data_IF_602538333957
#
_entry.id   IF_602538333957
#
_cell.length_a   1.000
_cell.length_b   1.000
_cell.length_c   1.000
_cell.angle_alpha   90.00
_cell.angle_beta   90.00
_cell.angle_gamma   90.00
#
_symmetry.space_group_name_H-M   'P 1'
#
loop_
_entity.id
_entity.type
_entity.pdbx_description
1 polymer ?
#
# COMPACT_ATOMS: atom_id res chain seq x y z
N UNK A 1 2.86 -26.31 59.44
CA UNK A 1 1.88 -25.36 59.99
C UNK A 1 1.18 -24.43 59.15
N UNK A 2 -0.11 -25.18 59.12
CA UNK A 2 -1.25 -24.10 58.19
C UNK A 2 -1.38 -23.23 56.89
N UNK A 3 -1.85 -24.08 55.57
CA UNK A 3 -3.03 -24.50 55.48
C UNK A 3 -3.64 -23.22 55.20
N UNK A 4 -4.48 -23.21 53.72
CA UNK A 4 -5.24 -21.96 53.12
C UNK A 4 -6.56 -22.60 53.12
N UNK A 5 -7.87 -22.35 52.66
CA UNK A 5 -9.07 -22.56 52.94
C UNK A 5 -9.34 -22.54 51.96
N UNK A 6 -10.92 -23.55 51.46
CA UNK A 6 -11.02 -24.29 50.28
C UNK A 6 -12.89 -23.90 49.55
N UNK A 7 -12.90 -24.21 48.84
CA UNK A 7 -13.87 -23.64 48.34
C UNK A 7 -15.78 -24.50 48.58
N UNK A 8 -16.74 -23.67 48.29
CA UNK A 8 -17.86 -24.19 49.17
C UNK A 8 -18.98 -24.78 47.87
N UNK A 9 -19.36 -26.21 48.31
CA UNK A 9 -19.78 -26.99 47.51
C UNK A 9 -21.07 -26.71 47.32
N UNK A 10 -22.03 -27.34 46.22
CA UNK A 10 -22.92 -27.54 45.16
C UNK A 10 -24.38 -28.08 46.19
N UNK A 11 -25.59 -28.00 46.46
CA UNK A 11 -26.38 -28.59 46.77
C UNK A 11 -27.66 -28.36 45.36
N UNK A 12 -28.12 -30.05 44.98
CA UNK A 12 -29.34 -30.22 43.88
C UNK A 12 -30.32 -30.82 44.71
N UNK A 13 -31.71 -30.73 43.80
CA UNK A 13 -33.03 -31.13 43.76
C UNK A 13 -34.10 -30.39 44.55
N UNK A 14 -35.33 -31.47 43.81
CA UNK A 14 -35.86 -32.39 43.20
C UNK A 14 -36.43 -31.64 41.91
N UNK A 15 -37.26 -32.35 41.80
CA UNK A 15 -38.19 -32.29 39.99
C UNK A 15 -39.15 -32.51 40.53
N UNK A 16 -40.57 -32.30 39.87
CA UNK A 16 -42.07 -32.42 39.83
C UNK A 16 -42.47 -32.91 38.38
N UNK A 17 -43.76 -33.68 38.69
CA UNK A 17 -44.36 -34.50 37.55
C UNK A 17 -44.93 -33.31 36.44
N UNK A 18 -45.08 -33.80 35.12
CA UNK A 18 -46.07 -33.74 34.28
C UNK A 18 -47.75 -34.21 34.85
N UNK A 19 -48.49 -33.58 34.14
CA UNK A 19 -49.84 -34.04 34.13
C UNK A 19 -50.33 -33.90 32.49
N UNK A 20 -51.11 -34.93 31.98
CA UNK A 20 -51.52 -34.54 30.36
C UNK A 20 -53.24 -34.44 30.83
N UNK A 21 -53.95 -33.79 30.22
CA UNK A 21 -55.47 -33.55 29.61
C UNK A 21 -55.22 -33.43 27.82
N UNK A 22 -56.53 -34.12 27.21
CA UNK A 22 -56.85 -34.43 26.13
C UNK A 22 -58.41 -34.88 26.22
N UNK A 23 -59.58 -34.65 25.46
CA UNK A 23 -59.46 -33.83 24.12
C UNK A 23 -60.75 -33.48 24.19
N UNK A 24 -61.07 -32.01 23.00
CA UNK A 24 -62.34 -31.87 22.12
C UNK A 24 -63.32 -30.94 21.80
N UNK A 25 -63.65 -30.57 21.15
CA UNK A 25 -63.30 -30.59 19.31
C UNK A 25 -63.99 -29.57 18.50
N UNK A 26 -63.76 -29.37 17.22
CA UNK A 26 -63.34 -29.02 16.14
C UNK A 26 -64.04 -27.17 16.06
N UNK A 27 -63.40 -26.81 15.64
CA UNK A 27 -63.69 -26.06 14.47
C UNK A 27 -62.75 -25.70 13.23
N UNK A 28 -63.31 -26.35 12.04
CA UNK A 28 -62.14 -26.30 10.55
C UNK A 28 -62.32 -24.67 10.77
N UNK A 29 -61.39 -23.59 10.01
CA UNK A 29 -61.51 -22.59 9.13
C UNK A 29 -60.07 -22.83 8.18
N UNK A 30 -60.39 -22.59 7.08
CA UNK A 30 -59.05 -22.44 6.22
C UNK A 30 -57.68 -21.89 6.14
N UNK A 31 -56.74 -22.20 6.33
CA UNK A 31 -55.26 -21.55 6.62
C UNK A 31 -54.96 -21.67 5.11
N UNK A 32 -55.18 -20.59 4.40
CA UNK A 32 -54.42 -19.80 2.97
C UNK A 32 -52.86 -20.08 3.67
N UNK A 33 -52.31 -20.80 2.46
CA UNK A 33 -50.70 -20.96 2.35
C UNK A 33 -49.78 -19.89 2.58
N UNK A 34 -49.19 -19.56 3.28
CA UNK A 34 -48.04 -18.58 3.69
C UNK A 34 -46.57 -18.86 2.65
N UNK A 35 -46.35 -18.35 2.05
CA UNK A 35 -45.44 -18.17 1.33
C UNK A 35 -43.82 -18.41 2.08
N UNK A 36 -43.81 -19.95 1.54
CA UNK A 36 -42.24 -20.62 2.05
C UNK A 36 -41.03 -19.58 2.01
N UNK A 37 -40.65 -19.02 3.81
CA UNK A 37 -39.32 -18.36 3.49
C UNK A 37 -37.98 -18.88 2.88
N UNK A 38 -37.16 -18.19 2.04
CA UNK A 38 -36.64 -18.21 1.27
C UNK A 38 -35.28 -19.17 2.08
N UNK A 39 -34.71 -20.06 1.69
CA UNK A 39 -33.89 -21.22 2.09
C UNK A 39 -32.62 -20.11 2.50
N UNK A 40 -31.83 -20.67 3.04
CA UNK A 40 -30.06 -20.30 3.23
C UNK A 40 -29.35 -20.07 1.84
N UNK A 41 -29.82 -20.85 1.03
CA UNK A 41 -29.31 -21.05 -0.67
C UNK A 41 -30.00 -19.97 -1.50
N UNK A 42 -31.40 -19.71 -1.33
CA UNK A 42 -32.09 -18.84 -1.98
C UNK A 42 -31.60 -17.06 -1.90
N UNK A 43 -31.70 -17.19 -0.29
CA UNK A 43 -31.14 -16.09 0.18
C UNK A 43 -29.63 -15.36 -0.24
N UNK A 44 -28.56 -16.69 -0.27
CA UNK A 44 -27.22 -16.16 -0.90
C UNK A 44 -27.13 -16.06 -2.25
N UNK A 45 -28.57 -16.84 -2.87
CA UNK A 45 -28.48 -16.26 -4.46
C UNK A 45 -28.92 -15.38 -4.34
N UNK A 46 -30.11 -14.67 -4.07
CA UNK A 46 -30.45 -12.96 -3.89
C UNK A 46 -29.32 -12.05 -3.38
N UNK A 47 -28.77 -12.66 -2.71
CA UNK A 47 -27.72 -11.91 -2.39
C UNK A 47 -26.33 -11.65 -3.04
N UNK A 48 -25.70 -12.39 -3.78
CA UNK A 48 -25.02 -12.69 -5.04
C UNK A 48 -25.72 -11.53 -6.02
N UNK A 49 -26.93 -11.95 -6.65
CA UNK A 49 -27.74 -11.41 -7.23
C UNK A 49 -27.60 -9.81 -7.36
N UNK A 50 -27.96 -9.10 -6.09
CA UNK A 50 -27.81 -8.07 -5.65
C UNK A 50 -26.40 -7.25 -5.62
N UNK A 51 -25.20 -8.19 -5.57
CA UNK A 51 -24.02 -7.74 -5.00
C UNK A 51 -23.46 -7.58 -6.60
N UNK A 52 -24.12 -8.47 -7.70
CA UNK A 52 -23.77 -8.18 -9.35
C UNK A 52 -24.23 -6.96 -10.00
N UNK A 53 -25.58 -6.48 -9.59
CA UNK A 53 -26.38 -5.31 -9.69
C UNK A 53 -25.87 -4.23 -9.65
N UNK A 54 -25.30 -4.39 -7.98
CA UNK A 54 -24.59 -3.15 -7.49
C UNK A 54 -23.15 -2.83 -7.87
N UNK A 55 -22.34 -4.22 -8.71
CA UNK A 55 -20.90 -3.82 -9.09
C UNK A 55 -21.60 -2.96 -10.74
N UNK A 56 -23.00 -3.91 -11.12
CA UNK A 56 -22.46 -2.99 -12.55
C UNK A 56 -23.58 -1.64 -12.54
N UNK A 57 -23.65 -1.22 -11.81
CA UNK A 57 -24.23 0.07 -11.16
C UNK A 57 -22.86 0.96 -11.51
N UNK A 58 -21.70 0.76 -10.64
CA UNK A 58 -20.73 1.52 -10.58
C UNK A 58 -19.71 1.29 -11.53
N UNK A 59 -19.38 0.55 -12.68
CA UNK A 59 -18.07 0.14 -13.05
C UNK A 59 -17.09 -0.67 -12.71
N UNK A 60 -18.10 -1.08 -11.36
CA UNK A 60 -16.67 -2.09 -10.55
C UNK A 60 -16.83 -3.81 -11.08
N UNK A 61 -18.14 -3.64 -11.86
CA UNK A 61 -18.55 -5.28 -12.45
C UNK A 61 -17.22 -6.25 -13.12
N UNK A 62 -16.24 -5.20 -14.01
CA UNK A 62 -15.57 -5.78 -14.92
C UNK A 62 -14.39 -6.15 -14.05
N UNK A 63 -13.65 -5.72 -12.91
CA UNK A 63 -12.70 -6.28 -12.30
C UNK A 63 -13.37 -7.04 -11.12
N UNK A 64 -13.97 -7.23 -10.73
CA UNK A 64 -15.10 -8.30 -10.01
C UNK A 64 -15.14 -10.09 -10.72
N UNK A 65 -15.34 -9.44 -11.93
CA UNK A 65 -15.53 -11.09 -12.99
C UNK A 65 -14.50 -11.63 -13.31
N UNK A 66 -13.24 -10.35 -13.28
CA UNK A 66 -12.26 -10.99 -14.11
C UNK A 66 -11.27 -11.57 -12.73
N UNK A 67 -11.61 -11.35 -11.59
CA UNK A 67 -10.97 -11.92 -10.11
C UNK A 67 -11.50 -13.16 -10.15
N UNK A 68 -12.62 -13.15 -10.35
CA UNK A 68 -13.92 -14.31 -10.27
C UNK A 68 -12.95 -15.05 -11.17
N UNK A 69 -12.94 -15.37 -12.17
CA UNK A 69 -12.13 -16.20 -13.20
C UNK A 69 -10.91 -16.29 -12.70
N UNK A 70 -9.73 -15.70 -12.38
CA UNK A 70 -8.75 -15.55 -11.84
C UNK A 70 -8.49 -16.93 -10.56
N UNK A 71 -9.50 -16.43 -10.03
CA UNK A 71 -9.16 -17.58 -8.41
C UNK A 71 -10.20 -18.93 -9.22
N UNK A 72 -11.19 -19.01 -9.67
CA UNK A 72 -11.71 -19.55 -10.35
C UNK A 72 -10.50 -21.08 -11.02
N UNK A 73 -9.80 -20.29 -11.94
CA UNK A 73 -8.71 -20.93 -12.45
C UNK A 73 -7.55 -21.80 -11.73
N UNK A 74 -7.37 -20.82 -10.76
CA UNK A 74 -6.33 -21.11 -9.80
C UNK A 74 -6.70 -22.29 -8.82
N UNK A 75 -8.14 -22.41 -8.38
CA UNK A 75 -8.54 -23.86 -7.65
C UNK A 75 -8.15 -24.74 -8.69
N UNK A 76 -8.81 -24.43 -9.81
CA UNK A 76 -8.93 -26.09 -10.87
C UNK A 76 -7.54 -26.47 -10.75
N UNK A 77 -6.66 -25.49 -10.91
CA UNK A 77 -5.38 -26.06 -10.84
C UNK A 77 -4.48 -26.64 -9.76
N UNK A 78 -5.49 -26.52 -8.53
CA UNK A 78 -4.71 -26.91 -7.44
C UNK A 78 -3.66 -25.65 -6.61
N UNK A 79 -3.78 -24.65 -6.84
CA UNK A 79 -3.15 -23.64 -6.85
C UNK A 79 -3.70 -22.77 -5.56
N UNK A 80 -4.18 -23.05 -4.30
CA UNK A 80 -5.00 -22.40 -3.76
C UNK A 80 -3.94 -21.36 -2.79
N UNK A 81 -2.91 -21.13 -2.76
CA UNK A 81 -2.11 -19.94 -2.75
C UNK A 81 -2.63 -18.91 -3.58
N UNK A 82 -2.22 -19.53 -4.90
CA UNK A 82 -2.73 -18.57 -5.58
C UNK A 82 -3.96 -17.59 -6.21
N UNK A 83 -4.57 -18.31 -5.80
CA UNK A 83 -6.33 -18.10 -5.69
C UNK A 83 -6.80 -17.28 -4.58
N UNK A 84 -6.17 -17.65 -3.20
CA UNK A 84 -5.64 -16.27 -2.06
C UNK A 84 -5.41 -15.35 -2.68
N UNK A 85 -3.81 -14.93 -3.96
CA UNK A 85 -3.45 -13.86 -3.41
C UNK A 85 -4.34 -13.27 -4.60
N UNK A 86 -5.09 -13.33 -5.35
CA UNK A 86 -6.03 -12.76 -6.16
C UNK A 86 -7.01 -12.31 -5.17
N UNK A 87 -7.62 -12.84 -4.24
CA UNK A 87 -8.76 -12.52 -3.82
C UNK A 87 -7.84 -11.23 -2.68
N UNK A 88 -6.83 -11.75 -1.96
CA UNK A 88 -6.48 -10.17 -1.38
C UNK A 88 -6.19 -9.30 -2.40
N UNK A 89 -5.72 -9.33 -3.68
CA UNK A 89 -5.18 -8.69 -4.50
C UNK A 89 -6.98 -7.39 -5.07
N UNK A 90 -7.91 -8.26 -4.57
CA UNK A 90 -9.19 -7.72 -5.20
C UNK A 90 -9.92 -7.04 -4.19
N UNK A 91 -9.32 -7.51 -2.51
CA UNK A 91 -9.87 -6.90 -1.58
C UNK A 91 -9.48 -5.40 -1.08
N UNK A 92 -8.10 -6.10 -1.30
CA UNK A 92 -6.53 -5.11 -0.98
C UNK A 92 -6.01 -4.67 -2.29
N UNK A 93 -6.23 -3.68 -3.11
CA UNK A 93 -5.23 -3.61 -4.39
C UNK A 93 -3.81 -2.73 -3.76
N UNK A 94 -3.70 -2.03 -2.73
CA UNK A 94 -2.77 -1.81 -2.62
C UNK A 94 -1.51 -2.61 -2.01
N UNK A 95 -1.98 -3.99 -1.66
CA UNK A 95 -1.22 -4.71 -0.77
C UNK A 95 -0.62 -5.63 -2.31
N UNK A 96 -0.40 -5.27 -2.96
CA UNK A 96 -0.17 -6.74 -4.45
C UNK A 96 0.77 -5.85 -5.68
N UNK A 97 1.59 -5.99 -5.63
CA UNK A 97 2.51 -6.37 -6.45
C UNK A 97 4.14 -7.23 -5.92
N UNK A 98 3.87 -8.93 -5.64
CA UNK A 98 5.34 -8.93 -5.64
C UNK A 98 6.52 -8.71 -6.31
N UNK A 99 6.09 -8.51 -7.27
CA UNK A 99 7.26 -7.96 -8.46
C UNK A 99 7.40 -6.58 -8.01
N UNK A 100 6.90 -5.13 -7.76
CA UNK A 100 7.39 -4.27 -7.27
C UNK A 100 7.78 -4.31 -5.74
N UNK A 101 7.52 -5.18 -4.93
CA UNK A 101 8.61 -5.42 -3.18
C UNK A 101 9.75 -5.77 -4.00
N UNK A 102 10.44 -6.49 -4.91
CA UNK A 102 11.31 -7.01 -5.28
C UNK A 102 12.04 -6.17 -5.60
N UNK A 103 11.46 -5.21 -6.61
CA UNK A 103 12.55 -3.68 -7.28
C UNK A 103 12.52 -2.73 -6.18
N UNK A 104 11.97 -2.67 -5.11
CA UNK A 104 12.16 -2.07 -3.97
C UNK A 104 13.19 -2.10 -3.16
N UNK A 105 12.99 -3.50 -2.97
CA UNK A 105 13.56 -4.64 -2.41
C UNK A 105 15.32 -4.68 -2.55
N UNK A 106 15.45 -4.31 -3.98
CA UNK A 106 17.02 -4.53 -4.84
C UNK A 106 17.28 -3.04 -4.95
N UNK A 107 16.87 -2.11 -4.80
CA UNK A 107 17.10 -0.83 -4.93
C UNK A 107 17.62 -0.46 -3.52
N UNK A 108 17.07 -0.74 -2.47
CA UNK A 108 17.02 -0.73 -0.69
C UNK A 108 18.95 -1.88 -0.79
N UNK A 109 18.72 -2.85 -1.51
CA UNK A 109 20.26 -3.67 -1.57
C UNK A 109 21.26 -2.95 -1.70
N UNK A 110 21.35 -2.62 -3.18
CA UNK A 110 21.94 -1.71 -3.73
C UNK A 110 22.76 -0.27 -2.95
N UNK A 111 21.23 0.33 -2.49
CA UNK A 111 21.88 1.87 -1.91
C UNK A 111 22.92 0.84 0.12
N UNK A 112 22.66 -0.08 0.11
CA UNK A 112 23.46 -0.65 1.40
C UNK A 112 24.77 -0.88 0.75
N UNK A 113 24.78 -1.96 -0.16
CA UNK A 113 26.39 -1.82 -0.81
C UNK A 113 27.13 -0.88 -1.36
N UNK A 114 26.36 0.36 -1.41
CA UNK A 114 26.92 1.13 -2.10
C UNK A 114 27.79 1.98 -0.54
N UNK A 115 26.64 1.68 0.38
CA UNK A 115 27.28 2.22 1.47
C UNK A 115 28.34 1.97 2.16
N UNK A 116 28.53 0.44 1.75
CA UNK A 116 29.67 -0.58 2.34
C UNK A 116 29.13 -0.68 3.70
N UNK A 117 28.04 -1.35 3.95
CA UNK A 117 27.25 -1.37 5.37
C UNK A 117 26.96 -3.17 5.22
N UNK A 118 26.82 -3.63 5.77
CA UNK A 118 26.32 -5.02 6.38
C UNK A 118 24.51 -4.53 6.42
N UNK A 119 23.89 -5.90 6.21
CA UNK A 119 22.67 -5.64 7.09
C UNK A 119 22.40 -5.78 8.52
N UNK A 120 23.26 -6.32 9.00
CA UNK A 120 23.49 -6.29 10.69
C UNK A 120 23.60 -4.50 10.81
N UNK A 121 24.41 -3.90 10.06
CA UNK A 121 25.21 -2.53 10.43
C UNK A 121 23.80 -1.72 10.54
N UNK A 122 22.69 -1.75 9.29
CA UNK A 122 21.61 -1.24 8.79
C UNK A 122 20.66 -1.69 9.74
N UNK A 123 20.44 -2.52 10.00
CA UNK A 123 19.68 -3.10 11.10
C UNK A 123 19.85 -2.32 12.77
N UNK A 124 20.91 -2.00 12.87
CA UNK A 124 21.51 -1.53 14.25
C UNK A 124 21.40 -0.14 14.09
N UNK A 125 21.34 0.91 12.55
CA UNK A 125 21.25 2.04 12.64
C UNK A 125 19.81 2.60 12.84
N UNK A 126 18.87 1.43 12.47
CA UNK A 126 17.60 1.69 12.36
C UNK A 126 17.25 1.56 13.23
N UNK A 127 17.61 0.91 14.67
CA UNK A 127 16.91 0.53 15.69
C UNK A 127 16.09 -1.03 15.54
N UNK A 128 16.54 -1.54 14.49
CA UNK A 128 15.30 -2.87 14.10
C UNK A 128 15.50 -3.67 15.37
N UNK A 129 14.34 -3.96 15.83
CA UNK A 129 14.83 -5.72 16.77
C UNK A 129 14.93 -6.83 16.57
N UNK A 130 14.28 -6.80 15.00
CA UNK A 130 14.91 -8.39 13.99
C UNK A 130 15.68 -7.72 12.66
N UNK A 131 16.87 -8.10 12.77
CA UNK A 131 17.41 -7.81 11.27
C UNK A 131 17.36 -9.06 10.32
N UNK A 132 16.65 -10.28 10.54
CA UNK A 132 16.09 -10.74 9.08
C UNK A 132 14.94 -9.72 8.23
N UNK A 133 14.17 -8.75 8.90
CA UNK A 133 13.16 -7.95 8.00
C UNK A 133 13.52 -7.14 7.16
N UNK A 134 15.53 -7.02 7.05
CA UNK A 134 15.79 -6.45 6.13
C UNK A 134 16.27 -7.06 5.08
N UNK A 135 16.52 -8.51 5.47
CA UNK A 135 16.99 -9.73 4.17
C UNK A 135 15.50 -9.77 3.94
N UNK A 136 14.58 -10.00 4.52
CA UNK A 136 13.16 -10.64 3.75
C UNK A 136 12.77 -9.60 3.22
N UNK A 137 13.29 -7.81 3.30
CA UNK A 137 12.76 -6.73 2.16
C UNK A 137 13.84 -6.81 1.19
N UNK A 138 14.67 -6.86 0.77
CA UNK A 138 15.93 -7.17 -0.03
C UNK A 138 15.90 -8.15 -0.75
N UNK A 139 15.37 -9.01 -0.19
CA UNK A 139 14.57 -9.85 -1.19
C UNK A 139 13.21 -10.26 -1.59
N UNK A 140 12.48 -8.76 -1.50
CA UNK A 140 10.93 -8.74 -1.80
C UNK A 140 10.14 -9.54 -1.30
N UNK A 141 10.23 -10.29 -0.13
CA UNK A 141 9.58 -10.87 0.33
C UNK A 141 8.35 -10.41 1.64
N UNK A 142 8.50 -9.20 1.93
CA UNK A 142 7.90 -8.15 2.31
C UNK A 142 7.56 -6.39 2.03
N UNK A 143 6.64 -6.07 2.10
CA UNK A 143 6.58 -4.92 1.78
C UNK A 143 7.42 -4.07 2.25
N UNK A 144 7.76 -2.93 1.83
CA UNK A 144 8.43 -1.54 2.76
C UNK A 144 7.24 -0.65 3.28
N UNK A 145 7.45 -0.76 5.16
CA UNK A 145 6.26 0.00 5.51
C UNK A 145 6.55 1.54 5.67
N UNK A 146 5.94 2.37 5.62
CA UNK A 146 6.15 3.47 5.75
C UNK A 146 7.09 4.30 7.03
N UNK A 147 7.31 3.23 7.91
CA UNK A 147 7.73 3.65 9.11
C UNK A 147 9.24 3.38 9.14
N UNK A 148 9.60 1.93 8.11
CA UNK A 148 10.52 1.92 7.99
C UNK A 148 11.40 2.82 6.44
N UNK A 149 10.76 3.21 5.83
CA UNK A 149 10.76 4.41 5.10
C UNK A 149 11.09 5.52 5.75
N UNK A 150 10.91 6.13 6.77
CA UNK A 150 11.45 7.12 7.57
C UNK A 150 12.67 6.86 7.96
N UNK A 151 12.80 5.74 8.89
CA UNK A 151 14.39 4.93 9.38
C UNK A 151 14.98 4.80 8.18
N UNK A 152 15.01 4.84 7.47
CA UNK A 152 15.84 4.04 6.46
C UNK A 152 16.32 5.52 5.83
N UNK A 153 15.71 6.88 5.57
CA UNK A 153 15.95 7.64 5.26
C UNK A 153 16.81 8.49 6.26
N UNK A 154 16.57 8.52 7.11
CA UNK A 154 17.66 8.61 8.30
C UNK A 154 19.59 8.13 8.00
N UNK A 155 19.31 6.71 7.31
CA UNK A 155 20.65 5.64 7.39
C UNK A 155 21.18 6.34 5.74
N UNK A 156 20.36 6.25 4.82
CA UNK A 156 20.61 6.59 3.42
C UNK A 156 20.64 7.72 2.51
N UNK A 157 19.47 8.73 3.58
CA UNK A 157 19.22 9.82 2.52
C UNK A 157 19.98 10.49 3.12
N UNK A 158 21.05 10.62 3.75
CA UNK A 158 22.00 11.91 3.81
C UNK A 158 22.39 12.96 2.76
N UNK A 159 22.34 12.74 1.62
CA UNK A 159 22.20 13.85 0.40
C UNK A 159 20.61 14.63 0.58
N UNK A 160 19.56 13.89 0.28
CA UNK A 160 18.31 14.15 -0.11
C UNK A 160 17.32 13.30 0.93
N UNK A 161 17.37 13.26 2.22
CA UNK A 161 16.13 12.52 3.20
C UNK A 161 14.48 12.39 2.63
N UNK A 162 14.14 13.77 1.91
CA UNK A 162 12.50 13.77 1.40
C UNK A 162 12.51 13.11 0.15
N UNK A 163 13.16 13.20 -0.66
CA UNK A 163 13.32 12.70 -2.03
C UNK A 163 13.00 11.13 -2.11
N UNK A 164 14.21 10.67 -0.53
CA UNK A 164 14.21 8.97 -0.28
C UNK A 164 12.70 8.93 -0.13
N UNK A 165 12.10 9.55 0.98
CA UNK A 165 10.20 9.29 1.92
C UNK A 165 9.73 9.62 0.27
N UNK A 166 9.81 10.43 -0.26
CA UNK A 166 8.75 10.26 -1.48
C UNK A 166 8.53 9.62 -2.55
N UNK A 167 9.90 8.90 -2.96
CA UNK A 167 10.14 7.98 -4.08
C UNK A 167 9.90 6.84 -3.45
N UNK A 168 10.11 5.95 -1.98
CA UNK A 168 10.28 4.94 -1.76
C UNK A 168 8.04 4.67 -1.39
N UNK A 169 7.76 5.87 -1.01
CA UNK A 169 5.98 5.99 -0.59
C UNK A 169 5.71 5.73 -1.77
N UNK A 170 5.77 6.52 -2.69
CA UNK A 170 4.94 6.48 -4.25
C UNK A 170 5.12 4.81 -4.94
N UNK A 171 6.21 4.09 -4.54
CA UNK A 171 6.82 3.12 -5.12
C UNK A 171 6.06 1.86 -4.17
N UNK A 172 5.79 2.00 -2.99
CA UNK A 172 5.72 1.01 -1.97
C UNK A 172 4.08 1.25 -1.39
N UNK A 173 3.50 1.70 -1.25
CA UNK A 173 1.84 2.71 -1.25
C UNK A 173 1.48 3.55 -1.97
N UNK A 174 1.07 3.43 -3.49
CA UNK A 174 0.62 4.34 -4.05
C UNK A 174 -0.53 4.74 -4.01
N UNK A 175 -1.52 4.49 -2.86
CA UNK A 175 -2.79 4.56 -2.46
C UNK A 175 -2.65 5.67 -1.26
N UNK A 176 -1.90 5.76 0.12
CA UNK A 176 -1.18 6.33 0.79
C UNK A 176 -0.57 7.85 -0.11
N UNK A 177 -0.08 7.51 -1.12
CA UNK A 177 1.10 8.54 -1.41
C UNK A 177 -0.45 9.80 -2.85
N UNK A 178 -1.43 8.72 -3.30
CA UNK A 178 -2.16 9.54 -3.26
C UNK A 178 -3.11 10.19 -2.57
N UNK A 179 -3.45 9.70 -1.24
CA UNK A 179 -3.66 10.83 -0.04
C UNK A 179 -2.82 11.91 0.44
N UNK A 180 -1.52 11.56 0.56
CA UNK A 180 -0.88 12.49 0.59
C UNK A 180 -1.07 14.09 -0.21
N UNK A 181 -0.94 13.43 -1.91
CA UNK A 181 -1.18 14.60 -3.04
C UNK A 181 -2.61 15.04 -2.36
N UNK A 182 -3.46 14.34 -2.27
CA UNK A 182 -4.57 15.33 -2.48
C UNK A 182 -4.82 16.22 -1.48
N UNK A 183 -4.42 16.01 0.12
CA UNK A 183 -4.01 17.09 1.36
C UNK A 183 -2.65 17.84 0.94
N UNK A 184 -2.06 18.29 -0.22
CA UNK A 184 -0.94 19.01 -1.32
C UNK A 184 0.43 18.97 -0.89
N UNK A 185 0.72 17.60 0.26
CA UNK A 185 2.08 17.55 0.73
C UNK A 185 2.73 16.75 -1.02
N UNK A 186 2.21 16.37 -1.58
CA UNK A 186 2.61 16.34 -3.33
C UNK A 186 3.50 17.43 -3.76
N UNK A 187 2.69 18.43 -4.15
CA UNK A 187 3.08 19.75 -4.32
C UNK A 187 4.10 20.40 -3.84
N UNK A 188 3.81 20.21 -2.37
CA UNK A 188 4.88 21.60 -1.70
C UNK A 188 6.08 20.28 -1.67
N UNK A 189 6.36 19.51 -1.30
CA UNK A 189 7.46 18.20 -0.83
C UNK A 189 7.91 17.91 -2.31
N UNK A 190 7.07 18.04 -3.66
CA UNK A 190 8.05 17.80 -5.09
C UNK A 190 8.77 19.26 -5.04
N UNK A 191 8.30 20.25 -4.95
CA UNK A 191 8.85 21.95 -5.81
C UNK A 191 10.65 21.48 -4.72
N UNK A 192 10.09 21.11 -3.14
CA UNK A 192 11.00 21.09 -2.64
C UNK A 192 12.30 20.22 -2.81
N UNK A 193 11.69 19.40 -2.84
CA UNK A 193 12.66 18.13 -3.49
C UNK A 193 13.26 18.35 -4.83
N UNK A 194 13.02 18.86 -5.83
CA UNK A 194 13.67 19.75 -7.11
C UNK A 194 14.59 20.83 -6.07
N UNK A 195 14.60 21.51 -5.81
CA UNK A 195 15.13 22.50 -4.75
C UNK A 195 16.78 21.67 -4.34
N UNK A 196 16.20 21.01 -3.59
CA UNK A 196 17.32 20.05 -2.98
C UNK A 196 18.30 18.96 -4.02
N UNK A 197 17.56 18.53 -5.00
CA UNK A 197 18.65 18.08 -5.69
C UNK A 197 19.46 19.04 -6.43
N UNK A 198 19.22 20.61 -6.73
CA UNK A 198 20.22 21.19 -7.05
C UNK A 198 21.24 21.51 -5.92
N UNK A 199 20.74 21.81 -4.44
CA UNK A 199 21.54 21.74 -3.31
C UNK A 199 22.56 20.10 -3.41
N UNK A 200 21.74 19.16 -3.86
CA UNK A 200 22.67 17.96 -3.81
C UNK A 200 23.41 17.74 -4.80
N UNK A 201 23.95 18.37 -5.72
CA UNK A 201 24.82 18.63 -6.99
C UNK A 201 25.74 19.18 -6.24
N UNK A 202 25.84 20.52 -5.76
CA UNK A 202 26.72 21.05 -4.95
C UNK A 202 27.36 20.20 -3.59
N UNK A 203 26.57 19.85 -2.69
CA UNK A 203 26.74 18.82 -1.82
C UNK A 203 27.78 17.39 -1.90
N UNK A 204 27.37 17.28 -3.17
CA UNK A 204 28.18 15.58 -3.91
C UNK A 204 29.25 15.93 -4.03
N UNK A 205 30.07 16.97 -4.26
CA UNK A 205 31.03 17.70 -4.68
C UNK A 205 31.76 18.27 -3.21
N UNK A 206 33.15 17.00 -2.91
CA UNK A 206 33.87 17.40 -1.99
C UNK A 206 34.52 18.31 -1.47
N UNK A 207 35.24 18.91 -2.84
CA UNK A 207 35.94 19.74 -3.45
C UNK A 207 35.28 21.00 -3.51
N UNK A 208 33.82 21.22 -3.74
CA UNK A 208 33.12 22.56 -4.10
C UNK A 208 32.94 23.04 -2.28
N UNK A 209 33.32 21.94 -1.23
CA UNK A 209 33.58 22.87 0.11
C UNK A 209 34.59 23.48 0.49
N UNK A 210 35.70 23.13 -0.29
CA UNK A 210 37.16 23.87 -0.42
C UNK A 210 37.43 25.06 -0.82
N UNK A 211 35.88 25.84 -1.43
CA UNK A 211 36.13 26.74 -2.13
C UNK A 211 36.50 27.83 -1.40
N UNK A 212 36.90 28.94 -2.23
CA UNK A 212 36.86 30.55 -1.11
C UNK A 212 35.64 31.34 -1.99
N UNK A 213 35.69 32.11 -0.98
CA UNK A 213 34.79 33.47 -1.81
C UNK A 213 34.62 33.81 -3.01
N UNK A 214 35.74 34.09 -3.50
CA UNK A 214 36.20 34.29 -4.83
C UNK A 214 35.80 33.63 -5.70
N UNK A 215 36.36 32.29 -5.80
CA UNK A 215 35.92 31.24 -6.19
C UNK A 215 34.65 30.50 -6.14
N UNK A 216 34.09 30.70 -5.27
CA UNK A 216 32.46 30.55 -4.71
C UNK A 216 31.79 31.39 -6.14
N UNK A 217 31.28 32.50 -5.36
CA UNK A 217 31.55 33.75 -6.41
C UNK A 217 30.97 33.47 -7.98
N UNK A 218 32.30 33.14 -8.58
CA UNK A 218 33.01 32.42 -9.96
C UNK A 218 31.78 31.59 -10.21
N UNK A 219 32.14 30.44 -9.72
CA UNK A 219 30.84 28.86 -10.18
C UNK A 219 29.85 29.64 -9.64
N UNK A 220 29.25 30.08 -8.73
CA UNK A 220 27.96 30.58 -8.96
C UNK A 220 27.05 31.26 -10.00
N UNK A 221 28.29 32.05 -10.36
CA UNK A 221 27.94 32.71 -11.66
C UNK A 221 28.03 32.01 -13.05
N UNK A 222 28.82 31.09 -12.77
CA UNK A 222 28.93 30.29 -14.11
C UNK A 222 27.24 29.22 -13.83
N UNK A 223 27.06 28.59 -12.89
CA UNK A 223 25.74 27.90 -12.69
C UNK A 223 24.87 28.55 -12.87
N UNK A 224 24.63 30.34 -12.40
CA UNK A 224 23.31 31.25 -12.88
C UNK A 224 23.26 31.22 -14.77
N UNK A 225 24.23 31.74 -15.57
CA UNK A 225 24.48 31.58 -16.85
C UNK A 225 24.04 30.58 -17.08
N UNK A 226 24.78 28.89 -17.31
CA UNK A 226 24.16 27.42 -17.28
C UNK A 226 22.72 27.60 -17.43
N UNK A 227 22.16 27.60 -16.19
CA UNK A 227 20.85 27.57 -15.87
C UNK A 227 20.09 28.80 -16.77
N UNK A 228 20.20 29.56 -17.23
CA UNK A 228 19.57 30.57 -17.53
C UNK A 228 19.95 30.32 -19.60
N UNK A 229 20.26 29.76 -19.53
CA UNK A 229 20.98 29.37 -20.96
C UNK A 229 19.61 28.05 -21.42
N UNK A 230 19.93 27.06 -20.35
CA UNK A 230 18.98 26.09 -20.45
C UNK A 230 17.56 26.30 -20.11
N UNK A 231 17.01 27.36 -19.89
CA UNK A 231 15.73 27.80 -19.49
C UNK A 231 15.16 28.68 -20.97
N UNK A 232 16.41 29.73 -21.41
CA UNK A 232 15.78 30.37 -22.87
C UNK A 232 15.77 29.23 -23.76
N UNK A 233 16.84 27.73 -24.14
CA UNK A 233 16.62 26.78 -24.40
C UNK A 233 15.37 26.25 -24.81
N UNK A 234 14.81 25.54 -23.70
CA UNK A 234 13.74 25.21 -23.42
C UNK A 234 12.77 26.36 -23.81
N UNK A 235 12.76 27.38 -24.01
CA UNK A 235 11.45 28.01 -24.52
C UNK A 235 11.40 28.37 -25.45
N UNK A 236 12.51 27.91 -26.45
CA UNK A 236 12.43 28.05 -27.97
C UNK A 236 11.84 26.85 -28.36
N UNK A 237 12.54 25.42 -27.50
CA UNK A 237 11.49 24.64 -28.15
C UNK A 237 10.40 24.17 -27.94
N UNK A 238 9.68 24.95 -26.98
CA UNK A 238 8.27 25.22 -26.67
C UNK A 238 7.45 25.81 -27.92
N UNK A 239 7.79 27.04 -28.07
CA UNK A 239 7.61 27.85 -29.06
C UNK A 239 7.63 26.98 -30.60
N UNK A 240 8.70 26.27 -30.72
CA UNK A 240 8.78 25.70 -32.27
C UNK A 240 7.88 24.66 -32.30
N UNK A 241 7.92 23.70 -31.10
CA UNK A 241 6.42 22.57 -31.16
C UNK A 241 5.32 23.08 -31.10
N UNK A 242 4.53 24.24 -30.55
CA UNK A 242 3.39 25.14 -30.73
C UNK A 242 3.34 25.41 -32.53
N UNK A 243 4.23 25.61 -33.24
CA UNK A 243 4.28 26.16 -34.86
C UNK A 243 3.74 25.37 -35.08
N UNK A 244 4.68 24.19 -35.11
CA UNK A 244 4.33 22.51 -36.03
C UNK A 244 3.04 21.54 -35.93
N UNK A 245 2.72 22.01 -33.84
CA UNK A 245 1.48 21.43 -34.25
C UNK A 245 0.44 22.13 -34.86
N UNK A 246 0.31 23.50 -34.72
CA UNK A 246 -0.52 24.62 -36.10
C UNK A 246 -0.56 24.20 -36.96
N UNK A 247 0.42 24.36 -37.74
CA UNK A 247 0.40 23.62 -39.08
C UNK A 247 0.18 22.50 -39.44
N UNK A 248 0.16 21.07 -38.73
CA UNK A 248 -0.55 19.82 -38.75
C UNK A 248 -1.99 19.66 -38.99
N UNK A 249 -2.98 20.70 -38.03
CA UNK A 249 -3.90 20.82 -38.12
C UNK A 249 -5.28 21.84 -39.02
N UNK A 250 -4.25 22.61 -40.19
CA UNK A 250 -5.01 22.80 -41.16
C UNK A 250 -4.62 22.15 -42.17
#
# INVERSE_FOLDING_TARGET
MTSPPPPSVKRKAPAAKRSARKPSPATKKAATAAPAEPGLVDQVRAMAGRLLDISAATGVAGRALETAGKVSRALRDGQALAAASEVVRAVLPSMAEPAAWGKTGAAIRAMREAAGLTIAEVGAAIDLKDPSLIEALENGRIALSFELILRLAAVFGRSDPIGFIMTFTRSSNPDLWKSLEALGVGKLVLQSVREHQFVNVYRSNDDARGLNDEEFVEILSFTQAAFEMAMALRTRYAAADDQVSSASEE
#
